data_IF_242736272561
#
_entry.id   IF_242736272561
#
_cell.length_a   1.000
_cell.length_b   1.000
_cell.length_c   1.000
_cell.angle_alpha   90.00
_cell.angle_beta   90.00
_cell.angle_gamma   90.00
#
_symmetry.space_group_name_H-M   'P 1'
#
loop_
_entity.id
_entity.type
_entity.pdbx_description
1 polymer ?
#
# COMPACT_ATOMS: atom_id res chain seq x y z
N UNK A 1 -18.61 -2.26 22.20
CA UNK A 1 -17.13 -2.94 21.87
C UNK A 1 -16.31 -2.92 22.50
N UNK A 2 -14.72 -2.79 22.56
CA UNK A 2 -13.20 -1.87 22.84
C UNK A 2 -13.44 -1.13 22.12
N UNK A 3 -12.80 0.05 22.38
CA UNK A 3 -12.84 1.00 21.92
C UNK A 3 -11.15 1.21 21.12
N UNK A 4 -10.17 -0.20 21.21
CA UNK A 4 -9.27 -0.78 21.01
C UNK A 4 -8.52 -1.07 19.36
N UNK A 5 -7.78 -0.39 18.99
CA UNK A 5 -7.23 -0.32 17.48
C UNK A 5 -7.07 -2.16 17.49
N UNK A 6 -7.18 -2.59 16.35
CA UNK A 6 -7.08 -3.30 15.36
C UNK A 6 -4.92 -4.25 16.07
N UNK A 7 -4.55 -4.75 16.32
CA UNK A 7 -3.13 -4.78 16.26
C UNK A 7 -2.73 -4.75 15.85
N UNK A 8 -2.86 -5.25 14.62
CA UNK A 8 -1.64 -5.15 13.18
C UNK A 8 -2.08 -3.39 12.65
N UNK A 9 -3.22 -2.92 12.46
CA UNK A 9 -3.42 -1.49 12.48
C UNK A 9 -2.69 -0.78 13.52
N UNK A 10 -2.67 -1.20 14.48
CA UNK A 10 -2.14 -0.06 15.79
C UNK A 10 -0.26 -0.50 15.23
N UNK A 11 0.37 -1.74 14.88
CA UNK A 11 1.56 -1.89 14.41
C UNK A 11 1.72 -0.45 13.26
N UNK A 12 1.00 -0.86 12.39
CA UNK A 12 1.13 -0.03 10.98
C UNK A 12 1.38 1.65 11.08
N UNK A 13 0.37 1.80 11.98
CA UNK A 13 0.04 3.50 12.49
C UNK A 13 1.34 3.76 12.97
N UNK A 14 1.62 3.32 14.55
CA UNK A 14 3.18 3.34 14.94
C UNK A 14 4.31 3.12 14.00
N UNK A 15 4.61 2.05 13.16
CA UNK A 15 5.64 2.82 12.25
C UNK A 15 5.30 3.43 11.14
N UNK A 16 4.53 4.16 11.01
CA UNK A 16 4.12 5.13 9.98
C UNK A 16 3.85 6.54 10.76
N UNK A 17 4.36 6.88 12.02
CA UNK A 17 4.19 7.46 13.22
C UNK A 17 3.16 8.54 12.96
N UNK A 18 2.09 7.63 12.91
CA UNK A 18 0.46 8.54 13.26
C UNK A 18 -0.14 7.69 14.29
N UNK A 19 -0.26 9.50 14.92
CA UNK A 19 -1.15 8.93 16.34
C UNK A 19 -2.89 9.41 16.11
N UNK A 20 -3.28 8.21 15.64
CA UNK A 20 -4.96 7.47 15.79
C UNK A 20 -6.15 8.64 17.13
N UNK A 21 -6.61 9.50 16.23
CA UNK A 21 -7.68 10.65 17.02
C UNK A 21 -8.35 9.69 17.78
N UNK A 22 -8.71 9.59 18.76
CA UNK A 22 -9.63 8.41 19.66
C UNK A 22 -10.93 8.70 19.39
N UNK A 23 -11.41 9.91 18.91
CA UNK A 23 -12.85 9.99 18.13
C UNK A 23 -13.35 9.00 17.07
N UNK A 24 -11.78 8.72 16.18
CA UNK A 24 -11.71 8.12 15.10
C UNK A 24 -11.40 6.70 14.97
N UNK A 25 -11.03 6.44 15.90
CA UNK A 25 -10.79 4.86 16.24
C UNK A 25 -11.37 4.06 16.01
N UNK A 26 -12.51 3.63 16.22
CA UNK A 26 -13.62 3.23 15.83
C UNK A 26 -13.90 2.94 14.31
N UNK A 27 -13.80 3.80 13.38
CA UNK A 27 -14.46 4.32 12.19
C UNK A 27 -12.81 3.79 11.74
N UNK A 28 -11.63 4.10 11.48
CA UNK A 28 -10.46 3.82 11.03
C UNK A 28 -10.34 1.77 11.32
N UNK A 29 -10.79 1.29 12.21
CA UNK A 29 -10.98 -0.12 12.83
C UNK A 29 -11.58 -0.74 11.66
N UNK A 30 -13.00 -0.33 11.09
CA UNK A 30 -13.86 -0.45 10.49
C UNK A 30 -13.58 -0.85 8.60
N UNK A 31 -12.52 0.57 8.66
CA UNK A 31 -12.48 1.16 7.18
C UNK A 31 -10.87 0.05 6.66
N UNK A 32 -10.25 -0.40 7.74
CA UNK A 32 -9.18 -1.32 7.77
C UNK A 32 -9.57 -2.48 7.64
N UNK A 33 -10.40 -3.26 8.07
CA UNK A 33 -11.26 -4.56 7.53
C UNK A 33 -11.57 -4.69 6.94
N UNK A 34 -12.52 -3.74 6.11
CA UNK A 34 -12.85 -3.35 4.80
C UNK A 34 -11.73 -3.75 3.37
N UNK A 35 -10.50 -2.84 3.58
CA UNK A 35 -9.26 -2.62 2.78
C UNK A 35 -8.81 -4.23 2.95
N UNK A 36 -8.43 -4.79 4.49
CA UNK A 36 -8.23 -5.70 4.26
C UNK A 36 -8.84 -7.28 3.67
N UNK A 37 -10.32 -7.03 3.76
CA UNK A 37 -10.94 -7.68 2.63
C UNK A 37 -11.21 -7.55 1.20
N UNK A 38 -10.74 -6.50 0.57
CA UNK A 38 -10.52 -5.82 -0.79
C UNK A 38 -8.93 -6.52 -1.07
N UNK A 39 -7.82 -6.50 -0.41
CA UNK A 39 -6.84 -7.01 -0.80
C UNK A 39 -6.93 -8.34 -1.36
N UNK A 40 -7.20 -9.47 -1.28
CA UNK A 40 -7.67 -10.60 -2.43
C UNK A 40 -7.71 -10.32 -3.86
N UNK A 41 -8.93 -9.51 -3.93
CA UNK A 41 -9.44 -9.30 -5.10
C UNK A 41 -8.21 -8.54 -5.96
N UNK A 42 -7.62 -7.67 -5.43
CA UNK A 42 -6.55 -6.79 -5.85
C UNK A 42 -5.06 -7.82 -6.47
N UNK A 43 -5.11 -9.20 -5.59
CA UNK A 43 -4.36 -10.07 -5.88
C UNK A 43 -4.50 -10.92 -6.80
N UNK A 44 -4.54 -10.66 -7.56
CA UNK A 44 -4.92 -11.50 -8.95
C UNK A 44 -3.56 -12.00 -9.44
N UNK A 45 -3.38 -13.04 -9.72
CA UNK A 45 -2.39 -13.74 -10.32
C UNK A 45 -1.41 -12.81 -11.47
N UNK A 46 -0.54 -12.40 -10.16
CA UNK A 46 0.26 -11.54 -11.11
C UNK A 46 1.70 -12.81 -11.76
N UNK A 47 1.90 -12.41 -12.85
CA UNK A 47 3.31 -13.53 -13.17
C UNK A 47 4.21 -12.89 -12.73
N UNK A 48 5.36 -13.27 -12.71
CA UNK A 48 6.63 -12.21 -12.61
C UNK A 48 7.01 -11.24 -13.81
N UNK A 49 6.27 -11.34 -14.87
CA UNK A 49 6.57 -10.08 -16.11
C UNK A 49 5.30 -9.30 -16.13
N UNK A 50 4.33 -9.18 -14.50
CA UNK A 50 3.97 -8.26 -14.59
C UNK A 50 4.73 -6.72 -13.61
N UNK A 51 5.12 -6.06 -14.63
CA UNK A 51 5.44 -4.71 -14.46
C UNK A 51 4.79 -3.82 -13.14
N UNK A 52 4.84 -3.10 -12.46
CA UNK A 52 4.35 -2.23 -12.04
C UNK A 52 4.20 -1.06 -12.70
N UNK A 53 2.87 -0.28 -12.64
CA UNK A 53 2.12 0.31 -13.20
C UNK A 53 3.77 2.11 -12.71
N UNK A 54 3.82 2.45 -14.08
CA UNK A 54 4.77 4.21 -13.70
C UNK A 54 6.16 3.09 -14.15
N UNK A 55 6.43 2.28 -14.38
CA UNK A 55 8.26 1.88 -14.42
C UNK A 55 8.59 3.24 -15.27
N UNK A 56 10.02 3.36 -14.50
CA UNK A 56 10.78 4.79 -15.02
C UNK A 56 11.37 4.22 -16.25
N UNK A 57 11.07 4.60 -17.64
CA UNK A 57 12.26 4.29 -18.35
C UNK A 57 13.39 5.28 -18.90
N UNK A 58 14.45 4.81 -18.01
CA UNK A 58 16.06 5.43 -18.45
C UNK A 58 16.44 5.24 -19.80
N UNK A 59 16.14 6.80 -20.89
CA UNK A 59 16.31 6.92 -22.17
C UNK A 59 17.91 6.96 -21.91
N UNK A 60 18.38 5.38 -22.28
CA UNK A 60 19.85 5.64 -22.46
C UNK A 60 19.62 6.10 -24.28
N UNK A 61 20.55 7.01 -24.35
CA UNK A 61 20.92 7.94 -25.57
C UNK A 61 21.91 7.28 -25.72
N UNK A 62 21.70 6.15 -27.06
CA UNK A 62 22.17 5.34 -28.12
C UNK A 62 23.66 6.52 -28.71
N UNK A 63 24.69 6.17 -28.80
CA UNK A 63 26.06 6.86 -29.37
C UNK A 63 25.66 6.86 -31.13
N UNK A 64 25.02 7.59 -31.44
CA UNK A 64 25.14 8.44 -32.70
C UNK A 64 26.57 7.88 -33.29
N UNK A 65 26.91 6.86 -33.39
CA UNK A 65 28.44 6.67 -34.70
C UNK A 65 27.96 7.87 -35.60
N UNK A 66 28.50 8.88 -36.35
CA UNK A 66 28.62 9.63 -37.43
C UNK A 66 29.82 9.54 -37.60
N UNK A 67 29.70 8.47 -38.74
CA UNK A 67 31.32 8.46 -39.51
C UNK A 67 32.06 9.77 -40.06
#
# INVERSE_FOLDING_TARGET
MSDELDPDLAFCLRRAGIVPPDARATGMNITYKELQTMLPLLRSARTAAAEPAGVYAIASTSPERSS
#
